data_IF_060039215432
#
_entry.id   IF_060039215432
#
_cell.length_a   1.000
_cell.length_b   1.000
_cell.length_c   1.000
_cell.angle_alpha   90.00
_cell.angle_beta   90.00
_cell.angle_gamma   90.00
#
_symmetry.space_group_name_H-M   'P 1'
#
loop_
_entity.id
_entity.type
_entity.pdbx_description
1 polymer ?
#
# COMPACT_ATOMS: atom_id res chain seq x y z
N UNK A 1 48.57 8.92 -35.03
CA UNK A 1 48.91 7.58 -35.12
C UNK A 1 47.89 6.68 -34.93
N UNK A 2 47.67 5.71 -36.08
CA UNK A 2 46.52 4.82 -35.85
C UNK A 2 47.42 3.52 -35.68
N UNK A 3 46.27 2.49 -34.81
CA UNK A 3 46.90 0.94 -34.86
C UNK A 3 45.43 0.32 -34.29
N UNK A 4 44.69 -0.12 -35.55
CA UNK A 4 43.93 -1.60 -35.41
C UNK A 4 45.01 -2.72 -34.41
N UNK A 5 43.47 -3.17 -34.26
CA UNK A 5 43.58 -4.76 -34.03
C UNK A 5 42.90 -5.61 -33.65
N UNK A 6 42.26 -6.58 -34.83
CA UNK A 6 40.93 -7.17 -35.66
C UNK A 6 41.20 -8.42 -34.72
N UNK A 7 40.25 -9.40 -34.64
CA UNK A 7 40.08 -10.92 -34.90
C UNK A 7 39.93 -11.56 -33.76
N UNK A 8 39.25 -12.73 -33.96
CA UNK A 8 38.67 -13.57 -34.30
C UNK A 8 37.82 -14.55 -33.19
N UNK A 9 36.73 -14.55 -33.35
CA UNK A 9 35.66 -15.49 -34.38
C UNK A 9 36.00 -17.35 -34.10
N UNK A 10 35.32 -18.09 -32.99
CA UNK A 10 35.11 -19.34 -33.18
C UNK A 10 33.38 -20.03 -33.27
N UNK A 11 33.19 -20.64 -34.13
CA UNK A 11 31.62 -21.01 -33.81
C UNK A 11 32.53 -22.31 -33.71
N UNK A 12 31.39 -23.17 -33.30
CA UNK A 12 31.16 -24.84 -32.95
C UNK A 12 29.63 -25.33 -33.08
N UNK A 13 29.56 -26.10 -33.96
CA UNK A 13 28.38 -26.80 -34.62
C UNK A 13 29.14 -27.93 -33.62
N UNK A 14 28.01 -28.29 -33.26
CA UNK A 14 27.74 -30.06 -32.95
C UNK A 14 26.23 -30.58 -33.21
N UNK A 15 25.82 -31.43 -33.89
CA UNK A 15 25.92 -32.53 -34.30
C UNK A 15 24.52 -32.98 -34.01
N UNK A 16 23.07 -33.25 -34.28
CA UNK A 16 22.09 -34.14 -34.33
C UNK A 16 22.46 -35.58 -34.08
N UNK A 17 21.68 -36.24 -33.09
CA UNK A 17 21.94 -37.87 -33.16
C UNK A 17 20.57 -38.09 -32.81
N UNK A 18 19.97 -39.14 -33.55
CA UNK A 18 18.61 -39.38 -33.67
C UNK A 18 18.05 -40.91 -33.22
N UNK A 19 17.03 -41.22 -32.83
CA UNK A 19 16.04 -42.48 -32.99
C UNK A 19 16.13 -43.50 -31.66
N UNK A 20 14.95 -44.08 -31.41
CA UNK A 20 14.90 -45.25 -30.70
C UNK A 20 13.19 -45.48 -30.64
N UNK A 21 12.53 -45.76 -31.31
CA UNK A 21 11.25 -46.21 -31.23
C UNK A 21 10.85 -47.32 -30.32
N UNK A 22 9.46 -47.62 -29.89
CA UNK A 22 8.59 -48.87 -30.22
C UNK A 22 9.18 -49.64 -28.61
N UNK A 23 7.73 -49.65 -28.10
CA UNK A 23 6.22 -50.29 -28.55
C UNK A 23 5.15 -50.31 -27.24
N UNK A 24 4.30 -50.42 -27.96
CA UNK A 24 2.63 -50.88 -27.41
C UNK A 24 2.74 -51.80 -26.42
N UNK A 25 1.59 -51.52 -25.35
CA UNK A 25 0.91 -52.80 -24.32
C UNK A 25 -0.71 -51.95 -24.07
N UNK A 26 -1.23 -52.34 -24.85
CA UNK A 26 -2.75 -53.00 -24.45
C UNK A 26 -3.15 -53.60 -23.10
N UNK A 27 -3.88 -53.50 -22.29
CA UNK A 27 -4.97 -53.91 -21.51
C UNK A 27 -6.32 -53.08 -20.85
N UNK A 28 -6.88 -53.58 -21.81
CA UNK A 28 -8.49 -53.67 -21.68
C UNK A 28 -9.13 -54.76 -20.46
N UNK A 29 -9.33 -54.24 -19.67
CA UNK A 29 -10.90 -55.07 -19.31
C UNK A 29 -11.20 -54.04 -17.53
N UNK A 30 -12.59 -54.30 -17.01
CA UNK A 30 -13.69 -54.48 -17.59
C UNK A 30 -14.75 -53.52 -16.68
N UNK A 31 -16.23 -53.66 -17.18
CA UNK A 31 -17.41 -53.44 -16.34
C UNK A 31 -17.60 -53.80 -15.14
N UNK A 32 -17.91 -52.81 -14.56
CA UNK A 32 -18.71 -53.49 -13.07
C UNK A 32 -19.88 -52.38 -12.80
N UNK A 33 -20.89 -51.78 -13.06
CA UNK A 33 -22.14 -52.18 -12.31
C UNK A 33 -22.77 -50.68 -11.28
N UNK A 34 -23.76 -50.18 -11.82
CA UNK A 34 -24.06 -49.76 -10.91
C UNK A 34 -24.78 -50.00 -10.05
N UNK A 35 -25.09 -48.98 -8.88
CA UNK A 35 -26.31 -49.21 -7.89
C UNK A 35 -26.47 -47.64 -7.41
N UNK A 36 -27.64 -47.34 -7.96
CA UNK A 36 -28.49 -46.07 -7.13
C UNK A 36 -28.86 -46.50 -5.77
N UNK A 37 -29.14 -45.45 -5.19
CA UNK A 37 -29.83 -45.31 -3.60
C UNK A 37 -29.18 -44.58 -2.56
N UNK A 38 -29.94 -43.57 -2.27
CA UNK A 38 -29.96 -42.54 -1.56
C UNK A 38 -29.72 -41.13 -1.54
N UNK A 39 -30.91 -40.79 -1.63
CA UNK A 39 -31.16 -39.37 -1.20
C UNK A 39 -30.67 -39.40 0.36
N UNK A 40 -29.81 -37.74 1.14
CA UNK A 40 -29.90 -37.09 2.39
C UNK A 40 -29.95 -36.33 1.73
N UNK A 41 -30.28 -35.36 1.82
CA UNK A 41 -30.47 -33.83 1.48
C UNK A 41 -29.75 -33.27 2.93
N UNK A 42 -28.53 -33.40 3.06
CA UNK A 42 -27.08 -32.65 3.69
C UNK A 42 -27.12 -31.24 3.32
N UNK A 43 -27.62 -30.20 3.83
CA UNK A 43 -27.60 -28.62 3.73
C UNK A 43 -25.87 -28.57 4.29
N UNK A 44 -25.48 -28.54 3.09
CA UNK A 44 -23.40 -29.02 3.69
C UNK A 44 -23.41 -27.36 2.93
N UNK A 45 -23.43 -26.42 3.62
CA UNK A 45 -22.48 -25.21 3.36
C UNK A 45 -21.53 -25.59 1.88
N UNK A 46 -21.58 -25.41 0.97
CA UNK A 46 -20.60 -25.04 -0.05
C UNK A 46 -19.44 -24.54 0.76
N UNK A 47 -18.08 -25.01 0.79
CA UNK A 47 -16.75 -24.73 1.16
C UNK A 47 -16.16 -24.73 -0.01
N UNK A 48 -16.17 -23.57 -0.77
CA UNK A 48 -15.48 -23.62 -2.04
C UNK A 48 -13.87 -23.45 -1.90
N UNK A 49 -13.21 -24.01 -2.86
CA UNK A 49 -11.60 -23.71 -2.10
C UNK A 49 -11.35 -22.29 -2.52
N UNK A 50 -11.19 -21.31 -1.51
CA UNK A 50 -10.55 -20.37 -1.83
C UNK A 50 -10.07 -19.87 -2.82
N UNK A 51 -8.95 -20.85 -3.79
CA UNK A 51 -8.09 -20.57 -4.54
C UNK A 51 -7.02 -19.75 -4.13
N UNK A 52 -6.52 -19.18 -4.94
CA UNK A 52 -5.72 -17.54 -4.83
C UNK A 52 -5.96 -16.90 -5.55
N UNK A 53 -5.72 -15.77 -4.72
CA UNK A 53 -5.80 -13.96 -5.21
C UNK A 53 -4.35 -13.45 -4.89
N UNK A 54 -4.97 -12.33 -5.50
CA UNK A 54 -3.20 -11.17 -5.75
C UNK A 54 -3.80 -10.42 -4.78
N UNK A 55 -2.92 -9.96 -3.72
CA UNK A 55 -2.83 -8.83 -3.51
C UNK A 55 -1.95 -7.53 -3.60
N UNK A 56 -2.26 -6.57 -3.69
CA UNK A 56 -0.95 -5.53 -3.67
C UNK A 56 -0.65 -4.68 -2.26
N UNK A 57 0.57 -4.88 -2.28
CA UNK A 57 1.49 -4.08 -0.94
C UNK A 57 1.54 -3.16 -1.10
N UNK A 58 1.49 -1.65 -1.06
CA UNK A 58 1.91 -0.13 -1.15
C UNK A 58 3.14 -0.04 -0.56
N UNK A 59 3.98 0.88 -0.60
CA UNK A 59 5.79 1.00 -0.21
C UNK A 59 5.24 1.96 1.39
N UNK A 60 4.50 0.86 2.12
CA UNK A 60 4.63 1.42 3.27
C UNK A 60 3.86 0.43 4.53
N UNK A 61 4.74 0.85 5.82
CA UNK A 61 4.37 -0.52 6.64
C UNK A 61 3.29 -0.34 7.14
N UNK A 62 2.39 0.84 6.78
CA UNK A 62 0.69 1.05 7.81
C UNK A 62 0.38 -0.48 6.47
N UNK A 63 0.05 -0.54 5.40
CA UNK A 63 -0.37 -1.32 4.40
C UNK A 63 0.13 -2.95 4.13
N UNK A 64 1.87 -2.85 4.71
CA UNK A 64 2.10 -4.04 4.93
C UNK A 64 1.81 -4.72 5.91
N UNK A 65 1.23 -4.37 7.58
CA UNK A 65 0.30 -4.43 8.36
C UNK A 65 -0.96 -5.42 7.84
N UNK A 66 -2.15 -4.13 7.08
CA UNK A 66 -3.05 -4.84 6.47
C UNK A 66 -3.01 -5.88 5.40
N UNK A 67 -2.10 -5.61 4.72
CA UNK A 67 -1.63 -7.01 3.77
C UNK A 67 -1.72 -8.29 4.84
N UNK A 68 -0.49 -8.13 5.49
CA UNK A 68 0.11 -9.30 6.33
C UNK A 68 -1.52 -9.90 7.27
N UNK A 69 -2.03 -8.81 7.77
CA UNK A 69 -3.34 -9.67 8.90
C UNK A 69 -4.15 -10.00 8.13
N UNK A 70 -4.67 -9.57 6.34
CA UNK A 70 -5.49 -10.15 6.26
C UNK A 70 -4.85 -12.08 5.16
N UNK A 71 -3.82 -11.41 4.89
CA UNK A 71 -3.13 -12.78 4.17
C UNK A 71 -2.88 -13.87 5.29
N UNK A 72 -2.76 -13.39 6.56
CA UNK A 72 -2.26 -14.53 7.31
C UNK A 72 -4.30 -15.35 7.70
N UNK A 73 -5.35 -15.00 7.62
CA UNK A 73 -6.40 -14.78 8.23
C UNK A 73 -6.96 -15.78 6.75
N UNK A 74 -6.69 -14.98 6.05
CA UNK A 74 -7.28 -16.11 4.40
C UNK A 74 -6.28 -17.17 4.35
N UNK A 75 -4.93 -17.55 4.85
CA UNK A 75 -4.06 -18.98 4.80
C UNK A 75 -4.95 -19.74 5.33
N UNK A 76 -5.14 -19.10 6.88
CA UNK A 76 -4.90 -19.91 8.62
C UNK A 76 -6.23 -20.16 8.33
N UNK A 77 -7.15 -19.66 8.14
CA UNK A 77 -8.69 -19.51 8.25
C UNK A 77 -9.78 -20.07 7.22
N UNK A 78 -9.44 -19.69 6.06
CA UNK A 78 -9.49 -20.37 5.37
C UNK A 78 -9.15 -21.45 3.80
N UNK A 79 -7.52 -21.24 3.88
CA UNK A 79 -7.04 -22.44 3.25
C UNK A 79 -6.48 -21.40 1.68
N UNK A 80 -6.82 -20.49 1.88
CA UNK A 80 -6.41 -19.68 0.35
C UNK A 80 -4.62 -19.32 0.15
N UNK A 81 -4.58 -19.55 -1.05
CA UNK A 81 -3.61 -18.86 -1.55
C UNK A 81 -3.27 -17.49 -1.67
N UNK A 82 -2.22 -16.76 -1.08
CA UNK A 82 -1.84 -15.18 -0.98
C UNK A 82 -1.29 -14.93 -1.81
N UNK A 83 -0.84 -14.35 -2.75
CA UNK A 83 0.72 -13.59 -3.66
C UNK A 83 0.38 -12.12 -3.54
N UNK A 84 1.16 -11.69 -2.19
CA UNK A 84 1.37 -10.67 -2.12
C UNK A 84 2.30 -9.95 -3.16
N UNK A 85 2.04 -8.70 -3.78
CA UNK A 85 2.98 -8.01 -5.32
C UNK A 85 2.81 -6.48 -4.24
N UNK A 86 4.16 -6.69 -4.21
CA UNK A 86 4.65 -4.95 -4.11
C UNK A 86 4.75 -3.92 -5.28
N UNK A 87 3.74 -3.12 -5.10
CA UNK A 87 3.76 -2.40 -6.30
C UNK A 87 3.38 -1.07 -5.69
N UNK A 88 3.70 -0.06 -7.14
CA UNK A 88 3.41 1.45 -6.36
C UNK A 88 1.89 1.80 -6.58
N UNK A 89 1.10 2.47 -6.13
CA UNK A 89 -0.17 3.01 -5.85
C UNK A 89 -0.97 2.92 -7.41
N UNK A 90 -0.02 3.67 -8.35
CA UNK A 90 -0.63 3.58 -9.90
C UNK A 90 -0.97 2.47 -10.47
N UNK A 91 0.29 1.47 -9.79
CA UNK A 91 0.64 0.20 -10.53
C UNK A 91 -0.42 -0.51 -10.12
N UNK A 92 -0.66 -0.90 -8.81
CA UNK A 92 -1.52 -1.14 -7.85
C UNK A 92 -2.79 -1.47 -8.94
N UNK A 93 -3.70 0.07 -9.32
CA UNK A 93 -4.75 0.17 -10.26
C UNK A 93 -4.81 -0.76 -10.88
N UNK A 94 -3.73 0.06 -12.38
CA UNK A 94 -3.72 -0.90 -13.75
C UNK A 94 -3.62 -2.39 -13.11
N UNK A 95 -3.14 -2.98 -12.32
CA UNK A 95 -3.70 -4.05 -12.21
C UNK A 95 -4.84 -4.87 -11.92
N UNK A 96 -5.97 -4.36 -11.51
CA UNK A 96 -7.48 -4.35 -11.74
C UNK A 96 -7.33 -4.90 -13.48
N UNK A 97 -6.93 -4.15 -14.29
CA UNK A 97 -7.36 -4.49 -15.96
C UNK A 97 -6.93 -5.60 -16.32
N UNK A 98 -5.50 -6.18 -16.20
CA UNK A 98 -4.36 -7.17 -15.95
C UNK A 98 -5.26 -8.65 -15.54
N UNK A 99 -5.66 -8.20 -14.71
CA UNK A 99 -5.89 -9.62 -13.47
C UNK A 99 -4.41 -9.96 -12.43
N UNK A 100 -3.48 -8.93 -12.35
CA UNK A 100 -2.48 -8.96 -11.61
C UNK A 100 -2.83 -8.66 -10.21
N UNK A 101 -3.77 -7.96 -9.86
CA UNK A 101 -4.31 -7.20 -8.73
C UNK A 101 -5.94 -8.05 -8.93
N UNK A 102 -6.23 -8.52 -7.63
CA UNK A 102 -7.28 -8.94 -6.93
C UNK A 102 -7.64 -7.90 -5.94
N UNK A 103 -7.14 -6.98 -4.69
CA UNK A 103 -7.64 -6.16 -3.93
C UNK A 103 -6.24 -5.48 -3.66
N UNK A 104 -6.69 -4.30 -3.57
CA UNK A 104 -5.93 -3.09 -2.21
C UNK A 104 -7.07 -2.74 -1.51
N UNK A 105 -6.36 -2.94 -0.21
CA UNK A 105 -6.97 -3.03 1.12
C UNK A 105 -6.66 -1.03 1.51
N UNK A 106 -6.23 -0.83 1.28
CA UNK A 106 -5.61 0.81 1.84
C UNK A 106 -5.48 1.42 0.71
N UNK A 107 -6.67 2.14 0.31
CA UNK A 107 -7.13 3.11 -0.87
C UNK A 107 -7.17 4.88 -0.39
N UNK A 108 -6.13 5.59 -0.58
CA UNK A 108 -5.99 6.78 -0.04
C UNK A 108 -6.54 8.16 -0.76
N UNK A 109 -8.44 7.71 -0.86
CA UNK A 109 -8.79 8.66 -1.72
C UNK A 109 -9.28 8.16 -3.46
N UNK A 110 -8.35 9.52 -3.44
CA UNK A 110 -7.74 8.67 -5.54
C UNK A 110 -9.04 8.91 -6.27
N UNK A 111 -9.51 9.46 -6.39
CA UNK A 111 -11.17 10.00 -6.95
C UNK A 111 -11.09 10.08 -8.73
N UNK A 112 -9.56 10.38 -8.97
CA UNK A 112 -9.42 10.36 -10.40
C UNK A 112 -8.77 8.48 -11.05
N UNK A 113 -8.87 8.00 -10.20
CA UNK A 113 -8.26 6.57 -10.66
C UNK A 113 -9.50 5.49 -10.09
N UNK A 114 -10.43 6.04 -8.78
CA UNK A 114 -11.65 5.38 -8.88
C UNK A 114 -12.71 6.06 -10.12
N UNK A 115 -12.62 6.97 -10.73
CA UNK A 115 -13.42 7.62 -12.14
C UNK A 115 -12.78 6.49 -13.08
N UNK A 116 -11.40 6.21 -13.52
CA UNK A 116 -10.91 5.50 -14.01
C UNK A 116 -11.44 4.43 -14.09
N UNK A 117 -11.02 3.62 -13.15
CA UNK A 117 -11.14 1.96 -12.80
C UNK A 117 -12.33 1.42 -12.43
N UNK A 118 -13.33 2.16 -11.56
CA UNK A 118 -14.88 1.77 -11.43
C UNK A 118 -15.38 2.24 -12.00
N UNK A 119 -15.69 3.60 -12.49
CA UNK A 119 -16.90 4.38 -13.31
C UNK A 119 -16.58 3.72 -14.63
N UNK A 120 -15.59 4.49 -15.17
CA UNK A 120 -15.28 4.40 -17.04
C UNK A 120 -14.99 2.90 -17.45
N UNK A 121 -13.38 2.10 -16.68
CA UNK A 121 -13.04 1.16 -17.49
C UNK A 121 -14.07 -0.37 -16.56
N UNK A 122 -14.71 -0.01 -15.41
CA UNK A 122 -15.69 -0.83 -14.78
C UNK A 122 -14.57 -2.25 -14.86
N UNK A 123 -13.19 -2.46 -14.23
CA UNK A 123 -12.58 -3.46 -13.78
C UNK A 123 -12.22 -3.13 -12.59
N UNK A 124 -12.83 -2.66 -11.56
CA UNK A 124 -12.48 -2.60 -10.45
C UNK A 124 -13.97 -2.07 -9.67
N UNK A 125 -14.21 -2.42 -8.29
CA UNK A 125 -15.13 -1.94 -7.40
C UNK A 125 -14.59 -1.77 -6.44
N UNK A 126 -15.63 -0.82 -5.51
CA UNK A 126 -15.35 -0.45 -3.96
C UNK A 126 -15.43 -1.43 -2.95
N UNK A 127 -14.77 -1.80 -1.98
CA UNK A 127 -15.22 -2.96 -1.31
C UNK A 127 -15.66 -2.54 -0.11
N UNK A 128 -15.46 -1.36 0.27
CA UNK A 128 -16.35 -0.31 1.86
C UNK A 128 -14.90 0.30 2.49
N UNK A 129 -14.93 0.57 3.37
CA UNK A 129 -14.37 0.93 4.84
C UNK A 129 -13.63 0.43 5.14
N UNK A 130 -12.00 0.57 5.32
CA UNK A 130 -11.06 -0.19 6.29
C UNK A 130 -11.50 0.07 8.13
N UNK A 131 -11.83 1.09 8.31
CA UNK A 131 -12.24 1.49 9.60
C UNK A 131 -11.49 2.56 9.78
N UNK A 132 -10.44 2.83 9.33
CA UNK A 132 -9.30 3.58 9.90
C UNK A 132 -9.44 5.15 8.84
N UNK A 133 -8.90 5.98 9.45
CA UNK A 133 -9.27 7.56 9.14
C UNK A 133 -7.55 7.81 8.96
N UNK A 134 -7.24 8.48 7.49
CA UNK A 134 -6.43 8.98 7.23
C UNK A 134 -6.63 10.62 7.15
N UNK A 135 -4.65 10.66 7.76
CA UNK A 135 -4.50 12.05 8.00
C UNK A 135 -3.79 12.19 7.25
N UNK A 136 -3.43 13.46 6.51
CA UNK A 136 -2.51 13.57 5.95
C UNK A 136 -1.90 15.42 6.15
N UNK A 137 -0.61 15.64 5.93
CA UNK A 137 -0.33 17.02 6.04
C UNK A 137 1.35 17.60 6.37
N UNK A 138 1.68 18.45 6.59
CA UNK A 138 3.02 19.06 6.87
C UNK A 138 3.11 19.00 8.18
N UNK A 139 4.17 18.70 8.65
CA UNK A 139 4.86 18.52 10.14
C UNK A 139 6.27 19.17 10.49
N UNK A 140 6.01 19.78 11.37
CA UNK A 140 7.48 19.85 12.07
C UNK A 140 8.12 19.00 13.49
N UNK A 141 8.91 18.87 14.12
CA UNK A 141 9.43 18.21 15.45
C UNK A 141 8.97 18.75 16.41
N UNK A 142 8.34 18.23 17.22
CA UNK A 142 7.88 19.11 18.89
C UNK A 142 8.83 19.96 19.33
N UNK A 143 9.82 20.00 18.90
CA UNK A 143 10.93 20.98 19.77
C UNK A 143 11.18 21.71 19.11
N UNK A 144 10.71 21.89 17.76
CA UNK A 144 10.46 22.94 17.02
C UNK A 144 9.25 24.10 17.33
N UNK A 145 8.06 22.88 17.27
CA UNK A 145 6.54 23.93 17.71
C UNK A 145 6.88 24.65 18.85
N UNK A 146 7.60 24.06 20.04
CA UNK A 146 7.62 24.48 21.13
C UNK A 146 8.53 25.41 20.81
N UNK A 147 9.67 25.84 20.62
CA UNK A 147 9.95 26.97 20.69
C UNK A 147 10.01 28.08 19.29
N UNK A 148 9.28 27.57 18.41
CA UNK A 148 8.58 28.41 17.48
C UNK A 148 6.89 28.12 17.33
N UNK A 149 6.09 28.60 18.35
CA UNK A 149 4.93 28.23 18.22
C UNK A 149 4.06 28.95 16.92
N UNK A 150 4.37 29.74 16.33
CA UNK A 150 3.74 30.28 14.98
C UNK A 150 4.15 29.40 14.00
N UNK A 151 5.35 28.62 13.87
CA UNK A 151 5.50 27.73 12.81
C UNK A 151 4.50 27.08 12.21
N UNK A 152 3.62 26.48 12.82
CA UNK A 152 2.24 25.46 12.49
C UNK A 152 1.28 26.47 12.10
N UNK A 153 1.44 27.32 11.86
CA UNK A 153 1.14 28.23 10.85
C UNK A 153 1.51 28.40 9.13
N UNK A 154 1.02 27.64 8.19
CA UNK A 154 1.30 28.12 6.88
C UNK A 154 2.13 29.21 6.70
N UNK A 155 1.29 30.39 7.06
CA UNK A 155 1.68 31.62 6.50
C UNK A 155 3.10 32.63 7.17
N UNK A 156 3.56 31.86 8.29
CA UNK A 156 4.39 31.89 8.80
C UNK A 156 5.99 31.27 8.53
N UNK A 157 5.89 30.52 7.20
CA UNK A 157 6.56 29.05 6.74
C UNK A 157 7.29 29.88 6.23
N UNK A 158 7.52 31.18 5.92
CA UNK A 158 8.71 31.80 4.50
C UNK A 158 9.24 32.30 5.54
N UNK A 159 8.86 33.04 6.56
CA UNK A 159 9.61 33.75 7.74
C UNK A 159 10.93 33.09 8.31
N UNK A 160 10.90 31.48 7.68
CA UNK A 160 12.12 30.70 8.64
C UNK A 160 12.34 30.31 6.97
N UNK A 161 11.98 29.84 6.13
CA UNK A 161 12.56 29.28 4.79
C UNK A 161 13.75 28.97 4.83
N UNK A 162 15.17 30.42 5.43
CA UNK A 162 16.33 30.13 5.63
C UNK A 162 16.77 28.74 6.35
N UNK A 163 16.18 28.65 7.46
CA UNK A 163 15.96 27.74 8.13
C UNK A 163 15.91 26.50 7.66
N UNK A 164 15.31 26.12 6.53
CA UNK A 164 14.73 24.72 6.45
C UNK A 164 16.01 24.74 4.81
N UNK A 165 16.91 25.73 4.43
CA UNK A 165 18.18 25.49 3.57
C UNK A 165 18.50 24.12 3.75
N UNK A 166 18.73 23.16 2.43
CA UNK A 166 19.63 22.41 2.32
C UNK A 166 20.65 22.01 0.95
N UNK A 167 21.67 21.60 0.82
CA UNK A 167 22.48 21.42 -0.34
C UNK A 167 21.23 20.79 -1.72
N UNK A 168 19.87 20.43 -1.41
CA UNK A 168 18.76 19.39 -2.50
C UNK A 168 18.07 20.91 -2.49
N UNK A 169 17.32 21.42 -1.89
CA UNK A 169 16.20 22.42 -2.19
C UNK A 169 17.14 23.78 -2.82
N UNK A 170 18.22 23.74 -3.39
CA UNK A 170 18.55 25.13 -4.42
C UNK A 170 18.43 26.47 -4.13
N UNK A 171 18.45 26.95 -2.45
CA UNK A 171 18.40 28.08 -1.66
C UNK A 171 17.27 28.36 -1.31
N UNK A 172 16.37 27.67 -1.60
CA UNK A 172 15.09 28.27 -0.54
C UNK A 172 14.93 26.78 0.60
N UNK A 173 13.71 26.68 1.28
CA UNK A 173 13.38 25.97 1.99
C UNK A 173 13.17 24.53 1.45
N UNK A 174 13.35 23.63 2.14
CA UNK A 174 13.10 22.55 2.14
C UNK A 174 11.73 22.17 2.68
N UNK A 175 10.86 21.33 1.58
CA UNK A 175 9.83 20.41 2.23
C UNK A 175 10.36 18.90 1.96
N UNK A 176 10.16 18.26 3.17
CA UNK A 176 10.40 16.74 2.74
C UNK A 176 9.54 16.07 2.57
N UNK A 177 9.80 15.59 1.46
CA UNK A 177 8.10 14.41 1.08
C UNK A 177 8.83 13.19 1.01
N UNK A 178 7.84 12.26 0.97
CA UNK A 178 8.15 10.78 1.38
C UNK A 178 8.57 10.15 0.35
N UNK A 179 8.11 8.81 0.01
CA UNK A 179 9.02 8.15 -1.17
C UNK A 179 8.12 8.95 -3.02
N UNK A 180 8.99 9.09 -3.69
CA UNK A 180 8.52 9.45 -4.66
C UNK A 180 7.28 8.74 -5.59
N UNK A 181 6.33 7.79 -5.10
CA UNK A 181 5.73 6.62 -5.52
C UNK A 181 4.10 7.38 -5.06
N UNK A 182 4.22 8.14 -3.55
CA UNK A 182 3.36 8.65 -3.28
C UNK A 182 2.53 9.81 -4.20
N UNK A 183 1.38 9.58 -4.21
CA UNK A 183 0.26 10.32 -4.46
C UNK A 183 0.18 11.59 -3.77
N UNK A 184 0.65 12.73 -3.67
CA UNK A 184 0.43 14.02 -2.74
C UNK A 184 0.56 15.31 -4.00
N UNK A 185 -0.30 16.30 -2.89
CA UNK A 185 -0.49 17.59 -3.77
C UNK A 185 0.56 18.81 -3.03
N UNK A 186 1.78 18.35 -2.18
CA UNK A 186 2.91 19.22 -1.87
C UNK A 186 3.33 19.81 -2.89
N UNK A 187 3.73 19.54 -4.14
CA UNK A 187 4.37 20.62 -4.83
C UNK A 187 3.20 21.70 -5.57
N UNK A 188 1.82 20.97 -5.67
CA UNK A 188 0.73 22.25 -6.06
C UNK A 188 0.79 22.82 -4.80
N UNK A 189 0.95 22.42 -3.92
CA UNK A 189 0.53 23.23 -2.38
C UNK A 189 1.65 24.64 -2.70
N UNK A 190 3.19 24.07 -2.24
CA UNK A 190 4.07 24.60 -2.43
C UNK A 190 4.05 26.34 -3.28
N UNK A 191 3.78 25.40 -4.90
CA UNK A 191 3.28 26.50 -5.56
C UNK A 191 2.27 27.63 -5.26
N UNK A 192 1.03 27.25 -5.03
CA UNK A 192 0.21 28.17 -4.94
C UNK A 192 -0.19 28.70 -3.62
N UNK A 193 0.73 28.23 -3.15
CA UNK A 193 0.67 29.17 -2.13
C UNK A 193 1.51 29.81 -1.70
N UNK A 194 2.57 29.87 -2.70
CA UNK A 194 3.82 31.07 -3.00
C UNK A 194 4.85 31.30 -2.30
N UNK A 195 5.38 29.89 -1.46
CA UNK A 195 5.75 29.17 -0.68
C UNK A 195 7.49 29.65 -1.00
N UNK A 196 8.61 30.11 -0.41
CA UNK A 196 9.93 30.03 -1.21
C UNK A 196 10.41 28.47 -0.60
N UNK A 197 9.38 27.56 -0.73
CA UNK A 197 9.96 26.61 -0.28
C UNK A 197 10.18 25.37 -1.57
N UNK A 198 10.80 24.43 -1.73
CA UNK A 198 11.32 23.48 -2.57
C UNK A 198 11.21 21.86 -2.17
N UNK A 199 9.98 21.07 -2.48
CA UNK A 199 9.61 19.30 -2.35
C UNK A 199 11.30 18.62 -2.63
N UNK A 200 11.12 17.80 -1.40
CA UNK A 200 12.30 17.07 -1.83
C UNK A 200 12.20 15.96 -1.48
N UNK A 201 12.85 14.83 -2.26
CA UNK A 201 11.75 13.74 -1.79
C UNK A 201 13.04 12.86 -1.16
N UNK A 202 12.38 11.90 0.16
CA UNK A 202 12.88 11.21 1.09
C UNK A 202 13.34 9.66 0.85
N UNK A 203 13.08 9.69 -0.26
CA UNK A 203 13.08 8.67 -1.21
C UNK A 203 12.26 7.04 -0.42
N UNK A 204 12.05 7.09 0.18
CA UNK A 204 11.23 5.91 1.07
C UNK A 204 10.77 6.36 2.71
N UNK A 205 9.73 5.94 3.11
CA UNK A 205 9.16 5.94 4.76
C UNK A 205 10.22 6.13 5.49
N UNK A 206 11.16 4.99 5.44
CA UNK A 206 11.59 4.49 6.41
C UNK A 206 12.76 5.69 6.46
N UNK A 207 13.29 6.36 5.23
CA UNK A 207 14.09 7.39 5.61
C UNK A 207 13.22 9.04 5.94
N UNK A 208 12.07 8.92 5.62
CA UNK A 208 11.22 10.03 5.96
C UNK A 208 11.38 9.92 7.52
N UNK A 209 10.85 8.94 8.23
CA UNK A 209 10.94 8.37 9.42
C UNK A 209 12.48 9.06 10.35
N UNK A 210 13.34 8.39 9.85
CA UNK A 210 15.02 8.79 10.55
C UNK A 210 15.18 10.18 10.42
N UNK A 211 14.60 11.10 9.66
CA UNK A 211 14.66 12.43 9.02
C UNK A 211 14.50 12.71 10.28
N UNK A 212 12.76 12.88 10.63
CA UNK A 212 11.74 13.43 11.87
C UNK A 212 12.47 13.11 12.89
N UNK A 213 13.01 11.75 12.96
CA UNK A 213 13.58 10.76 14.72
C UNK A 213 15.02 11.80 14.71
N UNK A 214 15.98 12.37 14.22
CA UNK A 214 16.98 12.75 13.96
C UNK A 214 16.89 14.65 14.03
N UNK A 215 15.71 14.83 13.40
CA UNK A 215 15.66 16.16 13.58
C UNK A 215 15.13 16.76 15.02
N UNK A 216 14.14 15.77 15.86
CA UNK A 216 13.94 15.91 17.28
C UNK A 216 15.07 15.66 17.90
N UNK A 217 15.68 14.66 17.88
CA UNK A 217 17.10 14.07 18.86
C UNK A 217 17.94 15.35 18.52
N UNK A 218 18.33 16.22 17.21
CA UNK A 218 19.09 16.55 17.86
C UNK A 218 18.99 18.32 17.39
N UNK A 219 17.74 18.53 17.44
CA UNK A 219 17.37 19.84 17.13
C UNK A 219 17.34 20.68 15.80
N UNK A 220 17.07 19.60 15.00
CA UNK A 220 17.44 20.01 13.39
C UNK A 220 16.02 21.08 12.97
N UNK A 221 16.08 21.83 12.35
CA UNK A 221 15.07 22.23 11.77
C UNK A 221 14.20 21.39 10.19
N UNK A 222 13.28 20.62 10.24
CA UNK A 222 12.28 20.37 9.60
C UNK A 222 11.24 20.51 9.19
N UNK A 223 10.68 20.47 8.52
CA UNK A 223 9.18 20.84 7.77
C UNK A 223 8.90 19.57 6.29
N UNK A 224 8.13 18.65 7.05
CA UNK A 224 8.05 17.42 6.03
C UNK A 224 6.64 16.96 5.88
N UNK A 225 6.42 16.41 4.79
CA UNK A 225 5.21 15.37 4.42
C UNK A 225 4.92 14.96 5.75
N UNK A 226 3.92 13.80 6.59
CA UNK A 226 4.04 13.24 7.22
C UNK A 226 2.61 12.39 7.09
N UNK A 227 1.71 11.45 8.17
CA UNK A 227 0.38 11.44 8.05
C UNK A 227 0.38 10.20 9.03
N UNK A 228 -1.18 9.86 8.83
CA UNK A 228 -1.87 9.14 10.03
C UNK A 228 -2.64 8.07 9.03
N UNK A 229 -3.23 6.03 9.78
CA UNK A 229 -2.37 5.87 10.90
C UNK A 229 -0.30 5.66 10.47
N UNK A 230 0.01 5.93 11.47
CA UNK A 230 1.64 6.10 11.32
C UNK A 230 2.04 5.67 12.66
N UNK A 231 2.65 4.18 13.04
CA UNK A 231 3.03 4.20 14.53
C UNK A 231 4.17 4.73 15.18
N UNK A 232 4.88 5.74 14.12
CA UNK A 232 5.88 6.41 14.93
C UNK A 232 5.34 7.88 15.45
N UNK A 233 4.31 8.04 15.20
CA UNK A 233 3.46 9.70 15.77
C UNK A 233 3.25 9.24 17.75
N UNK A 234 3.65 7.71 17.70
CA UNK A 234 3.34 7.43 19.48
C UNK A 234 4.76 7.38 19.50
N UNK A 235 6.06 7.75 19.06
CA UNK A 235 7.05 7.49 19.48
C UNK A 235 7.32 9.26 19.86
N UNK A 236 7.35 10.39 18.68
CA UNK A 236 7.36 11.35 18.26
C UNK A 236 6.45 12.23 17.92
N UNK A 237 5.77 12.88 18.30
CA UNK A 237 4.29 13.53 18.50
C UNK A 237 4.29 14.37 17.19
N UNK A 238 4.62 14.49 16.35
CA UNK A 238 5.18 15.61 15.44
C UNK A 238 3.77 16.73 15.03
N UNK A 239 3.87 17.79 15.45
CA UNK A 239 3.40 18.84 15.40
C UNK A 239 2.73 19.13 13.70
N UNK A 240 1.53 19.04 13.44
CA UNK A 240 0.68 19.38 12.30
C UNK A 240 0.77 20.88 11.87
N UNK A 241 1.43 21.10 10.88
CA UNK A 241 1.51 22.99 10.46
C UNK A 241 -0.55 22.72 9.81
N UNK A 242 -0.89 23.73 10.31
CA UNK A 242 -2.12 24.15 9.42
C UNK A 242 -1.96 24.63 8.21
N UNK A 243 -2.64 24.29 7.59
CA UNK A 243 -2.79 24.97 6.06
C UNK A 243 -3.97 25.50 5.43
N UNK A 244 -4.15 25.86 4.69
CA UNK A 244 -6.09 26.67 4.00
C UNK A 244 -6.92 25.62 4.31
N UNK A 245 -7.82 25.54 4.84
CA UNK A 245 -8.37 24.51 5.09
C UNK A 245 -9.41 23.69 4.11
N UNK A 246 -9.66 22.74 4.12
CA UNK A 246 -10.50 21.60 3.17
C UNK A 246 -11.57 22.06 2.64
N UNK A 247 -12.43 22.43 1.68
CA UNK A 247 -13.43 22.76 1.11
C UNK A 247 -13.76 21.23 -0.22
N UNK A 248 -14.84 20.98 -0.13
CA UNK A 248 -15.14 20.00 -0.89
C UNK A 248 -14.68 19.97 -2.22
N UNK A 249 -13.69 19.57 -3.08
CA UNK A 249 -13.78 19.47 -4.77
C UNK A 249 -12.19 20.57 -4.51
N UNK A 250 -11.55 21.16 -3.84
CA UNK A 250 -10.97 22.54 -4.00
C UNK A 250 -9.13 21.44 -3.92
N UNK A 251 -9.18 20.11 -4.31
CA UNK A 251 -8.19 19.15 -4.55
C UNK A 251 -8.44 18.93 -5.94
N UNK A 252 -10.05 18.97 -6.46
CA UNK A 252 -9.82 18.52 -7.93
C UNK A 252 -9.13 18.68 -8.81
N UNK A 253 -8.59 19.33 -9.28
CA UNK A 253 -7.74 19.67 -10.14
C UNK A 253 -6.43 19.80 -9.62
N UNK A 254 -5.50 18.50 -9.88
CA UNK A 254 -4.09 18.67 -8.67
C UNK A 254 -2.98 19.55 -8.96
N UNK A 255 -3.30 20.38 -10.25
CA UNK A 255 -2.15 21.45 -10.45
C UNK A 255 -2.45 22.66 -9.74
N UNK A 256 -3.87 22.65 -9.00
CA UNK A 256 -4.67 24.21 -8.84
C UNK A 256 -4.64 23.30 -7.05
N UNK A 257 -4.67 22.55 -6.56
CA UNK A 257 -4.71 22.23 -5.05
C UNK A 257 -3.98 23.85 -4.26
N UNK A 258 -4.37 23.84 -3.10
CA UNK A 258 -3.99 25.31 -2.05
C UNK A 258 -4.72 25.02 -1.08
N UNK A 259 -5.25 23.94 -0.92
CA UNK A 259 -6.48 23.87 0.41
C UNK A 259 -4.99 22.43 1.03
N UNK A 260 -5.74 22.01 2.74
CA UNK A 260 -5.06 21.29 3.33
C UNK A 260 -5.80 19.92 2.68
N UNK A 261 -5.48 19.20 3.13
CA UNK A 261 -5.98 17.39 2.60
C UNK A 261 -7.11 17.07 3.00
N UNK A 262 -8.32 16.25 2.91
CA UNK A 262 -9.04 16.28 4.14
C UNK A 262 -8.70 15.07 4.44
N UNK A 263 -9.84 14.38 5.85
CA UNK A 263 -9.70 13.09 6.46
C UNK A 263 -10.00 12.10 5.50
N UNK A 264 -9.29 11.15 6.05
CA UNK A 264 -10.09 10.18 4.10
C UNK A 264 -10.70 9.39 4.87
N UNK A 265 -11.75 8.51 4.81
CA UNK A 265 -11.94 7.34 5.20
C UNK A 265 -11.32 6.37 4.17
N UNK A 266 -10.34 5.49 4.90
CA UNK A 266 -9.38 4.85 4.26
C UNK A 266 -10.41 3.44 3.87
N UNK A 267 -10.23 3.01 2.12
CA UNK A 267 -11.25 1.98 1.58
C UNK A 267 -10.81 0.95 0.94
N UNK A 268 -11.17 -0.25 0.62
CA UNK A 268 -10.78 -1.30 0.13
C UNK A 268 -11.40 -1.02 -1.55
N UNK A 269 -10.56 -1.38 -2.36
CA UNK A 269 -10.80 -1.51 -3.96
C UNK A 269 -10.32 -3.24 -4.45
N UNK A 270 -11.25 -3.94 -4.76
CA UNK A 270 -11.29 -4.99 -5.49
C UNK A 270 -11.50 -5.16 -7.11
N UNK A 271 -10.84 -6.08 -7.91
CA UNK A 271 -10.91 -6.42 -9.23
C UNK A 271 -12.78 -6.83 -9.19
N UNK A 272 -13.29 -6.23 -10.32
CA UNK A 272 -15.16 -7.05 -10.31
C UNK A 272 -14.48 -8.43 -10.53
N UNK A 273 -13.67 -9.14 -10.98
CA UNK A 273 -13.81 -10.27 -11.04
C UNK A 273 -13.85 -11.19 -10.22
N UNK A 274 -12.60 -10.49 -9.06
CA UNK A 274 -12.61 -11.26 -7.50
C UNK A 274 -14.10 -10.72 -7.12
N UNK A 275 -14.34 -10.09 -6.93
CA UNK A 275 -15.51 -9.52 -6.53
C UNK A 275 -17.07 -10.31 -6.60
N UNK A 276 -16.77 -11.22 -7.66
CA UNK A 276 -17.83 -11.91 -8.53
C UNK A 276 -17.37 -13.03 -8.40
N UNK A 277 -16.48 -13.42 -8.06
CA UNK A 277 -15.54 -14.94 -8.11
C UNK A 277 -16.71 -16.16 -6.96
N UNK A 278 -17.05 -15.42 -6.01
CA UNK A 278 -17.95 -16.24 -5.00
C UNK A 278 -16.97 -17.17 -4.11
N UNK A 279 -15.54 -16.53 -3.93
CA UNK A 279 -14.86 -17.21 -2.98
C UNK A 279 -14.75 -16.11 -2.17
N UNK A 280 -14.50 -16.99 -0.94
CA UNK A 280 -14.63 -16.70 0.76
C UNK A 280 -13.24 -15.27 1.29
N UNK A 281 -12.17 -15.37 -0.12
CA UNK A 281 -11.63 -14.49 0.50
C UNK A 281 -12.26 -13.10 0.14
N UNK A 282 -12.92 -12.81 -0.80
CA UNK A 282 -13.62 -11.63 -1.14
C UNK A 282 -14.38 -11.03 -0.15
N UNK A 283 -15.16 -12.52 0.61
CA UNK A 283 -16.16 -11.91 1.71
C UNK A 283 -15.40 -11.16 3.35
N UNK A 284 -14.58 -12.50 3.15
CA UNK A 284 -13.16 -11.57 4.24
C UNK A 284 -12.64 -10.07 4.07
N UNK A 285 -11.78 -10.12 2.97
CA UNK A 285 -11.79 -8.64 2.55
C UNK A 285 -12.62 -7.28 1.95
N UNK A 286 -13.98 -7.79 2.19
CA UNK A 286 -15.12 -6.46 2.17
C UNK A 286 -15.23 -6.49 3.51
N UNK A 287 -15.08 -7.64 4.84
CA UNK A 287 -15.72 -7.74 5.89
C UNK A 287 -14.49 -6.89 6.74
N UNK A 288 -13.08 -7.18 6.83
CA UNK A 288 -11.92 -6.33 6.79
C UNK A 288 -12.35 -4.97 7.49
N UNK A 289 -12.15 -5.04 8.39
CA UNK A 289 -11.98 -3.41 9.36
C UNK A 289 -11.76 -4.16 10.53
N UNK A 290 -10.63 -2.50 11.27
CA UNK A 290 -9.98 -2.15 12.23
C UNK A 290 -9.62 -0.51 12.61
N UNK A 291 -8.92 -0.39 13.69
CA UNK A 291 -8.97 0.93 13.76
C UNK A 291 -7.56 1.26 13.57
N UNK A 292 -7.35 2.52 13.62
CA UNK A 292 -5.81 3.15 13.42
C UNK A 292 -4.47 2.57 14.55
N UNK A 293 -5.13 2.65 15.60
CA UNK A 293 -3.98 2.13 16.67
C UNK A 293 -4.03 0.08 16.31
N UNK A 294 -4.79 -0.44 15.84
CA UNK A 294 -4.74 -1.99 15.32
C UNK A 294 -3.70 -1.85 14.63
N UNK A 295 -3.99 -1.39 13.59
CA UNK A 295 -2.63 -0.93 12.22
C UNK A 295 -1.28 -0.87 12.84
N UNK A 296 -1.56 0.44 13.74
CA UNK A 296 -0.46 1.06 14.02
C UNK A 296 0.54 -0.02 15.13
N UNK A 297 0.20 -1.09 15.61
CA UNK A 297 0.32 -2.18 16.69
C UNK A 297 1.39 -3.02 15.74
N UNK A 298 0.49 -3.58 15.13
CA UNK A 298 1.37 -4.51 13.49
C UNK A 298 2.61 -3.92 13.23
N UNK A 299 2.23 -2.15 12.47
CA UNK A 299 2.86 -1.57 11.83
C UNK A 299 4.39 -1.59 13.22
N UNK A 300 4.22 -1.92 14.10
CA UNK A 300 5.02 -1.36 15.80
C UNK A 300 6.10 -2.57 15.09
N UNK A 301 5.39 -3.92 16.04
CA UNK A 301 6.22 -5.08 15.20
C UNK A 301 7.07 -5.54 13.95
N UNK A 302 6.52 -5.10 12.74
CA UNK A 302 7.32 -5.31 11.89
C UNK A 302 8.58 -4.27 11.97
N UNK A 303 7.98 -2.84 11.82
CA UNK A 303 9.17 -2.07 12.16
C UNK A 303 10.02 -1.58 12.98
N UNK A 304 10.08 -1.86 14.11
CA UNK A 304 10.33 -1.55 15.57
C UNK A 304 10.96 -2.87 15.82
N UNK A 305 9.87 -3.93 16.25
CA UNK A 305 10.30 -5.28 16.75
C UNK A 305 11.01 -6.24 16.11
N UNK A 306 11.25 -5.71 14.85
CA UNK A 306 12.14 -6.05 13.66
C UNK A 306 11.13 -7.78 13.78
N UNK A 307 9.75 -7.96 13.74
CA UNK A 307 8.92 -9.29 13.22
C UNK A 307 8.83 -9.44 12.01
N UNK A 308 8.87 -10.66 11.21
CA UNK A 308 8.02 -10.77 10.14
C UNK A 308 6.78 -10.10 9.62
N UNK A 309 6.44 -10.01 8.80
CA UNK A 309 5.19 -9.28 8.40
C UNK A 309 4.10 -10.51 8.89
N UNK A 310 4.52 -11.71 8.81
CA UNK A 310 3.18 -13.14 8.81
C UNK A 310 3.53 -13.23 10.65
N UNK A 311 5.02 -12.95 10.71
CA UNK A 311 5.08 -13.44 12.27
C UNK A 311 3.95 -12.32 13.50
N UNK A 312 4.28 -10.87 12.73
CA UNK A 312 3.16 -9.85 13.86
C UNK A 312 1.76 -9.98 13.23
N UNK A 313 1.40 -10.14 12.39
CA UNK A 313 -0.16 -10.74 11.71
C UNK A 313 -0.24 -11.97 13.03
N UNK A 314 0.16 -13.01 12.57
CA UNK A 314 -0.22 -14.04 13.98
C UNK A 314 -0.19 -13.60 14.94
N UNK A 315 0.56 -12.97 15.86
CA UNK A 315 0.76 -12.42 17.05
C UNK A 315 -0.87 -11.66 17.38
N UNK A 316 -0.97 -10.20 16.20
CA UNK A 316 -2.33 -9.47 16.75
C UNK A 316 -3.51 -10.39 16.19
N UNK A 317 -3.96 -11.36 15.29
CA UNK A 317 -4.73 -12.11 15.47
C UNK A 317 -5.01 -13.45 16.07
N UNK A 318 -4.10 -13.72 16.92
CA UNK A 318 -4.42 -14.81 18.19
C UNK A 318 -4.57 -13.99 19.45
N UNK A 319 -4.45 -12.40 19.47
CA UNK A 319 -4.80 -11.75 20.34
C UNK A 319 -6.26 -10.91 20.34
N UNK A 320 -6.59 -11.00 19.21
CA UNK A 320 -8.08 -10.45 18.69
C UNK A 320 -8.86 -11.57 18.00
N UNK A 321 -9.16 -12.56 18.37
CA UNK A 321 -10.08 -13.41 17.32
C UNK A 321 -11.18 -13.05 17.43
N UNK A 322 -12.16 -12.46 18.20
CA UNK A 322 -13.65 -11.59 18.40
C UNK A 322 -13.30 -10.53 17.05
N UNK A 323 -12.17 -9.64 17.02
CA UNK A 323 -12.26 -9.25 15.96
C UNK A 323 -12.14 -9.92 14.29
N UNK A 324 -11.17 -10.73 14.35
CA UNK A 324 -11.53 -11.58 13.30
C UNK A 324 -12.22 -12.37 12.99
N UNK A 325 -13.28 -13.01 14.00
CA UNK A 325 -14.26 -13.96 13.75
C UNK A 325 -15.42 -12.85 12.95
N UNK A 326 -15.46 -11.71 13.61
CA UNK A 326 -16.51 -10.85 12.50
C UNK A 326 -16.34 -10.42 10.95
N UNK A 327 -14.97 -10.49 10.50
CA UNK A 327 -14.80 -10.78 9.28
C UNK A 327 -15.01 -12.11 7.96
N UNK A 328 -15.29 -12.62 8.97
CA UNK A 328 -16.18 -14.35 8.34
C UNK A 328 -17.09 -14.49 8.24
N UNK A 329 -18.11 -13.35 8.87
CA UNK A 329 -19.72 -13.60 8.97
C UNK A 329 -20.39 -12.98 7.80
#
# INVERSE_FOLDING_TARGET
>A
MATHLTAAGRSARWRAGAAGAAALGLVLTGCGGAKVGGSEAGSGGSSGKCGTFNLAVNPWVGYEADAAVVAYVAEEKLGCTVKKKDLKEEIAWQGFGTGEVDAILENWGHDDLKKKYVEQQKTAVEAGPTGNKGVIGWYVPPWLAKEHPDITDWKNLDKYADKFRTSESGGKGQLLDGDPSYVTNDAALVKNLKLDFKVVYAGSETALIQAFRQAEAKKQWLLGYFYEPQWFLSEVPLAKVELPPYEAGCDADAEKVACDYPVYDLDKIVSKKFAGSGSPAYDLVKNFSWTNEDQNLVAKYIAVDKMSPEAAAEKWVKANPGKVDAWGK
#
